data_IF_831197505034
#
_entry.id   IF_831197505034
#
_cell.length_a   1.000
_cell.length_b   1.000
_cell.length_c   1.000
_cell.angle_alpha   90.00
_cell.angle_beta   90.00
_cell.angle_gamma   90.00
#
_symmetry.space_group_name_H-M   'P 1'
#
loop_
_entity.id
_entity.type
_entity.pdbx_description
1 polymer ?
#
# COMPACT_ATOMS: atom_id res chain seq x y z
N UNK A 1 7.48 41.55 24.23
CA UNK A 1 8.15 40.54 23.49
C UNK A 1 9.02 39.99 24.34
N UNK A 2 9.54 40.86 25.40
CA UNK A 2 11.31 39.56 26.53
C UNK A 2 10.33 38.34 26.71
N UNK A 3 8.90 38.25 27.39
CA UNK A 3 8.49 37.42 28.31
C UNK A 3 8.41 35.93 26.86
N UNK A 4 8.46 36.23 25.51
CA UNK A 4 7.85 34.78 24.55
C UNK A 4 9.35 34.34 24.75
N UNK A 5 10.73 34.69 24.71
CA UNK A 5 11.96 34.38 24.73
C UNK A 5 12.69 33.69 25.91
N UNK A 6 11.91 33.76 26.89
CA UNK A 6 12.48 32.92 28.05
C UNK A 6 11.48 31.73 28.49
N UNK A 7 10.51 31.95 27.99
CA UNK A 7 9.62 30.30 27.70
C UNK A 7 10.32 29.63 26.33
N UNK A 8 10.90 29.95 25.75
CA UNK A 8 11.68 28.63 24.55
C UNK A 8 12.68 27.95 25.26
N UNK A 9 13.70 28.89 26.14
CA UNK A 9 14.63 27.79 26.37
C UNK A 9 13.91 27.54 28.04
N UNK A 10 13.11 27.70 28.36
CA UNK A 10 12.51 26.49 29.67
C UNK A 10 11.40 25.34 29.37
N UNK A 11 10.72 25.32 28.49
CA UNK A 11 10.44 24.38 27.48
C UNK A 11 10.97 23.56 26.88
N UNK A 12 11.94 24.14 26.33
CA UNK A 12 13.57 22.96 26.11
C UNK A 12 14.14 22.24 27.17
N UNK A 13 14.21 23.59 28.02
CA UNK A 13 15.03 22.50 29.26
C UNK A 13 13.88 21.28 29.86
N UNK A 14 12.61 21.76 29.82
CA UNK A 14 11.35 20.56 30.06
C UNK A 14 11.46 19.45 29.16
N UNK A 15 11.96 19.77 27.76
CA UNK A 15 11.81 18.65 26.84
C UNK A 15 12.94 17.82 26.90
N UNK A 16 14.08 18.35 27.52
CA UNK A 16 15.60 17.42 27.32
C UNK A 16 15.24 17.15 29.20
N UNK A 17 14.36 17.13 30.30
CA UNK A 17 14.00 16.87 31.22
C UNK A 17 13.47 15.12 31.24
N UNK A 18 12.66 14.85 29.80
CA UNK A 18 12.22 13.96 29.62
C UNK A 18 13.43 12.98 28.61
N UNK A 19 14.37 12.46 29.25
CA UNK A 19 15.39 11.48 28.71
C UNK A 19 14.07 10.23 29.31
N UNK A 20 13.29 9.89 28.47
CA UNK A 20 12.59 8.30 28.32
C UNK A 20 13.76 7.81 28.38
N UNK A 21 13.56 6.86 30.37
CA UNK A 21 14.53 6.17 30.41
C UNK A 21 14.28 4.69 29.89
N UNK A 22 14.42 4.57 28.77
CA UNK A 22 14.06 2.96 27.97
C UNK A 22 15.28 2.21 28.15
N UNK A 23 15.19 0.91 27.62
CA UNK A 23 15.87 -0.16 27.22
C UNK A 23 17.33 0.28 26.84
N UNK A 24 18.59 0.18 26.87
CA UNK A 24 19.91 0.51 26.55
C UNK A 24 20.21 -0.48 25.02
N UNK A 25 19.45 0.42 24.17
CA UNK A 25 19.72 -0.12 22.71
C UNK A 25 21.09 -0.53 22.20
N UNK A 26 21.82 0.03 22.65
CA UNK A 26 23.37 -0.66 22.24
C UNK A 26 24.02 -1.88 22.45
N UNK A 27 23.33 -2.07 23.52
CA UNK A 27 23.24 -3.64 24.33
C UNK A 27 22.20 -4.65 23.81
N UNK A 28 21.12 -3.78 23.55
CA UNK A 28 20.12 -5.16 23.01
C UNK A 28 20.93 -6.26 21.86
N UNK A 29 20.44 -7.39 21.90
CA UNK A 29 20.48 -8.05 20.35
C UNK A 29 19.13 -8.45 20.02
N UNK A 30 18.72 -9.05 18.90
CA UNK A 30 17.80 -9.45 17.98
C UNK A 30 17.62 -10.92 18.94
N UNK A 31 16.71 -11.02 19.22
CA UNK A 31 16.39 -12.70 20.03
C UNK A 31 16.04 -13.61 19.02
N UNK A 32 16.28 -13.69 17.56
CA UNK A 32 16.39 -14.41 16.43
C UNK A 32 17.35 -14.88 15.80
N UNK A 33 18.21 -13.47 15.50
CA UNK A 33 19.40 -13.42 14.55
C UNK A 33 20.84 -13.00 15.27
N UNK A 34 20.60 -12.64 16.50
CA UNK A 34 21.64 -11.68 16.93
C UNK A 34 22.42 -10.69 16.55
N UNK A 35 21.36 -9.82 15.50
CA UNK A 35 22.09 -8.68 14.98
C UNK A 35 21.45 -7.44 15.78
N UNK A 36 22.23 -6.01 15.61
CA UNK A 36 22.12 -5.02 16.40
C UNK A 36 20.23 -4.80 16.05
N UNK A 37 19.40 -4.63 17.17
CA UNK A 37 18.32 -4.08 16.84
C UNK A 37 18.14 -2.43 16.75
N UNK A 38 17.12 -2.33 15.64
CA UNK A 38 16.16 -0.75 15.66
C UNK A 38 15.04 -0.35 16.77
N UNK A 39 15.43 0.94 16.94
CA UNK A 39 13.99 1.61 17.89
C UNK A 39 12.99 1.43 17.21
N UNK A 40 13.31 1.12 16.16
CA UNK A 40 11.35 1.62 14.93
C UNK A 40 11.13 -0.19 14.86
N UNK A 41 11.68 -0.89 15.27
CA UNK A 41 11.24 -2.27 14.74
C UNK A 41 11.07 -2.72 16.65
N UNK A 42 10.15 -3.15 17.44
CA UNK A 42 9.86 -3.07 18.63
C UNK A 42 8.04 -3.74 18.88
N UNK A 43 8.06 -4.43 19.62
CA UNK A 43 6.72 -4.85 20.62
C UNK A 43 6.36 -4.93 21.68
N UNK A 44 5.57 -3.89 21.97
CA UNK A 44 4.89 -3.56 23.96
C UNK A 44 4.59 -4.82 24.12
N UNK A 45 5.52 -4.87 25.22
CA UNK A 45 4.96 -6.73 26.72
C UNK A 45 4.17 -5.27 28.08
N UNK A 46 3.08 -5.77 28.55
CA UNK A 46 2.28 -5.32 29.76
C UNK A 46 3.45 -4.95 30.46
N UNK A 47 2.91 -4.01 31.60
CA UNK A 47 3.77 -3.10 32.32
C UNK A 47 4.68 -2.22 31.73
N UNK A 48 4.86 -1.67 30.40
CA UNK A 48 6.09 -0.96 29.68
C UNK A 48 7.13 -1.84 29.80
N UNK A 49 7.14 -2.86 29.02
CA UNK A 49 8.37 -3.41 28.65
C UNK A 49 8.18 -3.56 27.44
N UNK A 50 9.20 -3.61 26.31
CA UNK A 50 9.19 -3.58 25.14
C UNK A 50 10.69 -4.98 24.49
N UNK A 51 9.73 -5.80 23.65
CA UNK A 51 11.09 -6.40 23.05
C UNK A 51 11.42 -5.63 20.92
N UNK A 52 12.48 -5.68 20.89
CA UNK A 52 13.45 -5.31 19.99
C UNK A 52 13.94 -5.94 18.98
N UNK A 53 13.72 -5.72 18.15
CA UNK A 53 14.30 -7.17 16.42
C UNK A 53 14.72 -6.21 15.61
N UNK A 54 15.90 -7.06 14.37
CA UNK A 54 16.61 -6.53 13.45
C UNK A 54 15.49 -6.23 12.42
N UNK A 55 16.28 -5.70 11.69
CA UNK A 55 15.60 -5.25 10.29
C UNK A 55 15.33 -6.27 9.31
N UNK A 56 15.76 -7.66 9.66
CA UNK A 56 15.18 -8.50 8.64
C UNK A 56 13.78 -8.90 9.08
N UNK A 57 12.84 -8.80 7.60
CA UNK A 57 11.57 -9.27 7.71
C UNK A 57 11.29 -10.54 8.45
N UNK A 58 9.68 -10.35 9.24
CA UNK A 58 9.15 -11.40 9.68
C UNK A 58 9.53 -11.34 10.99
N UNK A 59 10.80 -10.59 11.83
CA UNK A 59 11.47 -11.28 13.27
C UNK A 59 10.76 -10.69 14.07
N UNK A 60 10.07 -9.61 14.03
CA UNK A 60 9.21 -8.96 15.27
C UNK A 60 7.91 -9.71 15.05
N UNK A 61 7.35 -9.82 13.85
CA UNK A 61 6.49 -10.44 13.79
C UNK A 61 6.07 -12.02 14.37
N UNK A 62 7.48 -12.75 14.30
CA UNK A 62 7.84 -14.11 14.95
C UNK A 62 7.67 -13.78 16.75
N UNK A 63 8.01 -12.56 16.97
CA UNK A 63 8.17 -12.59 18.39
C UNK A 63 7.11 -12.27 18.67
N UNK A 64 5.89 -11.68 18.27
CA UNK A 64 4.72 -10.89 18.10
C UNK A 64 3.76 -12.07 18.10
N UNK A 65 3.53 -12.76 17.17
CA UNK A 65 2.38 -13.73 16.86
C UNK A 65 2.81 -15.03 17.19
N UNK A 66 3.81 -15.33 17.70
CA UNK A 66 4.17 -16.99 18.09
C UNK A 66 5.47 -16.72 19.15
N UNK A 67 5.01 -15.88 20.37
CA UNK A 67 5.98 -15.94 21.55
C UNK A 67 5.70 -17.22 22.54
N UNK A 68 5.09 -18.20 22.31
CA UNK A 68 5.19 -19.14 23.02
C UNK A 68 6.27 -20.21 22.41
N UNK A 69 6.54 -20.45 21.18
CA UNK A 69 7.69 -20.98 20.97
C UNK A 69 9.31 -20.00 20.73
N UNK A 70 9.14 -18.77 21.30
CA UNK A 70 10.13 -18.12 21.29
C UNK A 70 10.98 -17.59 22.83
N UNK A 71 9.93 -18.11 23.59
CA UNK A 71 10.47 -17.94 25.24
C UNK A 71 10.81 -19.61 25.73
N UNK A 72 11.87 -19.29 26.95
CA UNK A 72 12.60 -19.67 27.04
C UNK A 72 12.23 -19.88 29.08
N UNK A 73 12.18 -21.23 29.84
CA UNK A 73 12.30 -21.14 30.86
C UNK A 73 12.11 -19.94 32.13
N UNK A 74 11.43 -19.71 33.02
CA UNK A 74 11.78 -18.75 34.14
C UNK A 74 12.94 -19.02 34.62
N UNK A 75 13.65 -18.07 35.15
CA UNK A 75 15.01 -18.23 35.80
C UNK A 75 14.63 -16.93 36.99
N UNK A 76 15.91 -17.19 37.75
CA UNK A 76 15.92 -15.75 38.94
C UNK A 76 16.55 -14.85 37.87
N UNK A 77 16.55 -13.28 38.19
CA UNK A 77 17.34 -12.21 37.20
C UNK A 77 17.20 -10.94 38.30
N UNK A 78 18.51 -10.33 38.74
CA UNK A 78 18.45 -9.05 38.60
C UNK A 78 18.43 -8.16 37.95
N UNK A 79 17.41 -7.13 38.02
CA UNK A 79 17.68 -5.96 36.72
C UNK A 79 18.30 -4.97 37.14
N UNK A 80 18.93 -4.99 38.01
CA UNK A 80 19.71 -3.65 38.49
C UNK A 80 21.39 -4.15 37.64
N UNK A 81 21.28 -5.23 37.72
CA UNK A 81 22.96 -6.08 37.32
C UNK A 81 22.48 -6.35 35.55
N UNK A 82 21.52 -6.22 34.93
CA UNK A 82 21.91 -6.16 33.15
C UNK A 82 21.79 -4.72 32.58
N UNK A 83 22.98 -4.75 32.01
CA UNK A 83 23.58 -3.94 31.14
C UNK A 83 22.24 -3.22 29.73
N UNK A 84 21.32 -3.93 29.72
CA UNK A 84 20.22 -3.47 29.20
C UNK A 84 19.22 -2.67 29.51
N UNK A 85 18.88 -3.28 31.20
CA UNK A 85 17.85 -2.81 31.73
C UNK A 85 17.87 -2.19 32.83
N UNK A 86 19.73 -1.92 33.34
CA UNK A 86 19.68 -1.14 34.87
C UNK A 86 19.10 0.34 34.80
N UNK A 87 19.06 0.79 33.55
CA UNK A 87 18.63 2.07 33.38
C UNK A 87 16.79 2.36 33.09
N UNK A 88 16.48 1.67 32.67
CA UNK A 88 15.15 1.51 32.44
C UNK A 88 14.08 1.51 34.02
N UNK A 89 14.10 2.69 34.58
CA UNK A 89 13.03 2.77 35.57
C UNK A 89 11.42 2.61 35.49
N UNK A 90 11.22 2.74 34.65
CA UNK A 90 9.42 2.73 33.66
C UNK A 90 9.44 1.45 33.56
N UNK A 91 10.03 0.41 34.01
CA UNK A 91 9.92 -1.36 33.97
C UNK A 91 8.64 -1.44 35.01
N UNK A 92 7.17 -2.22 34.57
CA UNK A 92 6.53 -2.68 36.06
C UNK A 92 6.19 -4.26 35.27
N UNK A 93 5.76 -4.80 36.02
CA UNK A 93 5.45 -6.42 36.29
C UNK A 93 4.22 -6.57 35.28
N UNK A 94 4.53 -7.62 34.15
CA UNK A 94 3.34 -7.66 33.39
C UNK A 94 2.06 -7.69 34.04
N UNK A 95 2.04 -8.85 35.09
CA UNK A 95 0.90 -9.28 35.40
C UNK A 95 -0.09 -8.23 36.80
N UNK A 96 0.69 -7.57 37.73
CA UNK A 96 0.70 -6.92 38.66
C UNK A 96 0.51 -5.71 38.72
N UNK A 97 1.71 -5.06 38.16
CA UNK A 97 2.24 -3.61 38.12
C UNK A 97 3.02 -3.39 38.67
N UNK A 98 3.58 -4.46 39.51
CA UNK A 98 5.34 -3.93 40.77
C UNK A 98 5.95 -3.07 40.23
N UNK A 99 6.63 -2.14 40.33
CA UNK A 99 7.69 -1.14 39.78
C UNK A 99 8.93 -2.27 39.77
N UNK A 100 9.66 -1.08 38.96
CA UNK A 100 11.29 -1.53 38.58
C UNK A 100 11.79 -2.31 40.08
N UNK A 101 12.15 -1.94 41.21
CA UNK A 101 13.00 -2.56 42.35
C UNK A 101 11.99 -3.97 42.77
N UNK A 102 11.30 -4.18 42.34
CA UNK A 102 10.45 -5.45 42.90
C UNK A 102 10.35 -6.56 41.84
N UNK A 103 11.21 -6.37 40.87
CA UNK A 103 11.37 -7.33 40.05
C UNK A 103 12.65 -8.40 39.91
N UNK A 104 12.78 -9.49 40.20
CA UNK A 104 13.37 -10.27 40.17
C UNK A 104 13.66 -11.69 39.89
N UNK A 105 12.70 -11.34 39.02
CA UNK A 105 12.11 -13.30 38.09
C UNK A 105 12.29 -12.17 36.79
N UNK A 106 12.54 -13.20 35.72
CA UNK A 106 12.72 -13.44 34.57
C UNK A 106 12.37 -14.15 33.20
N UNK A 107 11.89 -14.08 32.25
CA UNK A 107 11.72 -15.03 31.28
C UNK A 107 12.02 -14.44 30.17
N UNK A 108 13.24 -15.26 30.00
CA UNK A 108 13.95 -14.80 28.81
C UNK A 108 13.87 -15.80 27.67
N UNK A 109 14.48 -15.15 26.22
CA UNK A 109 14.12 -15.10 24.90
C UNK A 109 15.13 -16.44 24.13
N UNK A 110 14.32 -17.30 24.26
CA UNK A 110 15.11 -18.53 23.53
C UNK A 110 15.87 -18.37 22.81
N UNK A 111 16.33 -17.53 21.67
CA UNK A 111 16.99 -17.88 20.55
C UNK A 111 18.00 -16.80 20.55
N UNK A 112 19.11 -16.90 20.94
CA UNK A 112 20.60 -15.66 21.16
C UNK A 112 20.41 -14.04 20.91
N UNK A 113 19.23 -13.84 21.70
CA UNK A 113 19.24 -12.65 21.98
C UNK A 113 19.49 -11.99 23.67
N UNK A 114 20.09 -11.09 24.23
CA UNK A 114 20.36 -10.77 25.88
C UNK A 114 18.56 -10.31 25.90
N UNK A 115 17.74 -10.08 25.32
CA UNK A 115 16.80 -9.71 26.06
C UNK A 115 15.53 -10.34 26.66
N UNK A 116 15.13 -10.18 28.05
CA UNK A 116 13.99 -10.44 28.76
C UNK A 116 13.27 -10.02 29.45
N UNK A 117 11.68 -10.57 29.75
CA UNK A 117 10.86 -10.36 29.84
C UNK A 117 10.78 -10.04 31.93
N UNK A 118 11.27 -9.16 32.59
CA UNK A 118 11.10 -9.22 33.94
C UNK A 118 9.41 -9.40 34.86
N UNK A 119 9.53 -9.89 35.49
CA UNK A 119 8.28 -9.69 36.71
C UNK A 119 8.95 -10.12 38.19
N UNK A 120 7.79 -9.63 38.82
CA UNK A 120 8.34 -9.34 40.37
C UNK A 120 8.50 -11.04 41.08
N UNK A 121 7.89 -12.30 40.42
CA UNK A 121 7.51 -13.68 41.19
C UNK A 121 7.98 -14.70 40.32
N UNK A 122 8.46 -15.80 40.80
CA UNK A 122 8.53 -17.16 40.25
C UNK A 122 7.00 -17.15 39.46
N UNK A 123 6.12 -17.28 40.60
CA UNK A 123 4.33 -17.35 39.70
C UNK A 123 4.12 -16.19 38.88
N UNK A 124 4.39 -15.40 38.56
CA UNK A 124 4.22 -14.31 37.46
C UNK A 124 4.86 -14.66 36.19
N UNK A 125 5.98 -14.93 36.22
CA UNK A 125 6.79 -15.74 35.49
C UNK A 125 6.26 -17.06 34.83
N UNK A 126 6.11 -17.28 35.64
CA UNK A 126 5.48 -19.04 35.00
C UNK A 126 3.75 -18.92 34.17
N UNK A 127 2.88 -17.78 34.82
CA UNK A 127 2.01 -17.03 34.18
C UNK A 127 2.10 -16.24 32.88
N UNK A 128 3.31 -15.85 32.87
CA UNK A 128 3.84 -15.15 31.36
C UNK A 128 4.31 -16.19 30.39
N UNK A 129 5.14 -17.14 30.82
CA UNK A 129 5.61 -18.69 30.14
C UNK A 129 4.54 -19.40 29.59
N UNK A 130 3.47 -19.30 30.54
CA UNK A 130 2.16 -20.25 30.25
C UNK A 130 1.06 -19.90 29.20
N UNK A 131 1.00 -18.44 29.04
CA UNK A 131 0.28 -17.54 28.77
C UNK A 131 0.96 -16.18 27.61
N UNK A 132 1.82 -16.43 27.19
CA UNK A 132 2.73 -15.51 26.53
C UNK A 132 1.86 -14.13 25.47
N UNK A 133 1.34 -15.11 24.62
CA UNK A 133 0.32 -14.19 24.10
C UNK A 133 -0.97 -13.22 24.59
N UNK A 134 -0.77 -13.10 25.85
CA UNK A 134 -2.01 -12.67 26.19
C UNK A 134 -1.06 -11.07 26.94
N UNK A 135 0.06 -11.29 27.24
CA UNK A 135 1.11 -10.09 27.69
C UNK A 135 2.29 -9.64 26.59
N UNK A 136 2.80 -10.35 25.75
CA UNK A 136 3.61 -10.05 24.82
C UNK A 136 2.70 -9.20 23.49
N UNK A 137 1.52 -9.08 23.09
CA UNK A 137 0.56 -8.62 22.55
C UNK A 137 -0.29 -8.14 22.54
N UNK A 138 -0.92 -8.12 24.15
CA UNK A 138 -1.71 -6.80 24.60
C UNK A 138 -1.86 -5.40 24.83
N UNK A 139 -1.76 -4.97 23.50
CA UNK A 139 -2.50 -3.84 23.40
C UNK A 139 -3.60 -4.24 23.55
N UNK A 140 -4.06 -3.33 24.90
CA UNK A 140 -5.67 -3.83 25.06
C UNK A 140 -6.32 -3.92 24.51
N UNK A 141 -7.57 -4.13 24.76
CA UNK A 141 -8.46 -4.26 24.12
C UNK A 141 -9.51 -2.74 24.11
N UNK A 142 -8.84 -2.00 23.46
CA UNK A 142 -10.13 -1.12 22.60
C UNK A 142 -10.31 -1.74 21.06
N UNK A 143 -11.19 -0.98 20.31
CA UNK A 143 -12.16 -1.09 19.33
C UNK A 143 -11.25 -0.78 18.07
N UNK A 144 -9.95 -1.44 17.76
CA UNK A 144 -8.92 -0.91 17.19
C UNK A 144 -9.49 -1.86 15.90
N UNK A 145 -9.52 -1.19 14.85
CA UNK A 145 -9.66 -1.58 13.26
C UNK A 145 -8.96 -2.56 13.02
N UNK A 146 -7.43 -1.85 13.15
CA UNK A 146 -5.91 -2.79 12.30
C UNK A 146 -4.96 -2.64 13.34
N UNK A 147 -4.34 -3.00 13.56
CA UNK A 147 -2.67 -2.93 14.13
C UNK A 147 -1.68 -3.17 13.55
N UNK A 148 -0.47 -2.25 13.73
CA UNK A 148 0.67 -2.45 13.02
C UNK A 148 1.09 -0.65 11.98
N UNK A 149 2.37 -1.11 11.52
CA UNK A 149 2.64 0.37 10.90
C UNK A 149 2.00 -0.10 9.58
N UNK A 150 0.95 -1.07 9.22
CA UNK A 150 0.26 -1.04 7.92
C UNK A 150 1.09 -1.22 6.52
N UNK A 151 0.71 -2.57 6.03
CA UNK A 151 1.17 -3.36 4.89
C UNK A 151 0.92 -2.72 3.21
N UNK A 152 1.46 -2.79 2.43
CA UNK A 152 1.32 -2.41 1.11
C UNK A 152 0.18 -4.21 0.08
N UNK A 153 1.13 -4.94 0.88
CA UNK A 153 0.83 -6.16 0.52
C UNK A 153 0.48 -7.56 1.18
N UNK A 154 -0.56 -8.45 1.34
CA UNK A 154 -0.66 -9.38 2.18
C UNK A 154 -0.46 -10.30 1.78
N UNK A 155 -0.22 -11.57 2.29
CA UNK A 155 0.02 -12.72 2.32
C UNK A 155 -1.04 -13.85 1.45
N UNK A 156 -1.81 -13.48 0.42
CA UNK A 156 -2.61 -14.15 -0.01
C UNK A 156 -4.02 -13.52 0.10
N UNK A 157 -5.35 -13.34 -0.55
CA UNK A 157 -6.20 -12.80 -0.23
C UNK A 157 -6.85 -12.86 1.07
N UNK A 158 -6.63 -11.58 1.63
CA UNK A 158 -7.22 -11.09 3.59
C UNK A 158 -8.27 -10.43 3.36
N UNK A 159 -8.90 -9.83 4.71
CA UNK A 159 -9.70 -8.89 5.10
C UNK A 159 -8.78 -8.12 5.83
N UNK A 160 -8.72 -6.72 5.64
CA UNK A 160 -7.91 -6.13 6.40
C UNK A 160 -9.19 -5.32 8.00
N UNK A 161 -9.69 -6.23 8.45
CA UNK A 161 -10.88 -5.99 8.96
C UNK A 161 -11.07 -6.74 10.17
N UNK A 162 -10.35 -6.12 11.60
CA UNK A 162 -9.86 -7.21 12.73
C UNK A 162 -8.77 -6.82 13.47
N UNK A 163 -8.62 -6.94 15.04
CA UNK A 163 -8.21 -6.40 16.21
C UNK A 163 -6.22 -6.85 15.41
N UNK A 164 -6.50 -8.13 14.77
CA UNK A 164 -5.62 -9.03 14.87
C UNK A 164 -4.87 -8.75 13.39
N UNK A 165 -5.86 -7.92 12.09
CA UNK A 165 -5.26 -7.89 10.65
C UNK A 165 -4.33 -6.72 11.16
N UNK A 166 -3.45 -6.72 9.98
CA UNK A 166 -2.25 -5.49 9.82
C UNK A 166 -3.34 -4.58 9.47
N UNK A 167 -2.78 -3.25 9.15
CA UNK A 167 -3.25 -1.95 8.69
C UNK A 167 -3.53 -1.72 6.75
N UNK A 168 -4.08 -2.06 6.29
CA UNK A 168 -4.02 -1.66 4.55
C UNK A 168 -3.14 -0.01 4.67
N UNK A 169 -2.45 -0.15 3.37
CA UNK A 169 -1.87 0.91 2.77
C UNK A 169 -2.05 1.10 1.64
N UNK A 170 -3.22 2.13 0.65
CA UNK A 170 -3.47 2.46 -0.45
C UNK A 170 -2.88 3.36 -0.98
N UNK A 171 -1.88 2.93 -2.24
CA UNK A 171 -1.69 3.76 -2.98
C UNK A 171 0.11 4.47 -2.62
N UNK A 172 0.46 4.81 -1.70
CA UNK A 172 0.60 5.78 -1.06
C UNK A 172 1.10 5.50 0.45
N UNK A 173 1.88 6.04 1.16
CA UNK A 173 2.74 5.70 2.39
C UNK A 173 1.57 6.45 3.40
N UNK A 174 1.12 7.82 3.57
CA UNK A 174 0.26 8.35 4.65
C UNK A 174 -1.37 7.75 4.09
N UNK A 175 -1.72 6.99 3.20
CA UNK A 175 -3.16 6.36 3.02
C UNK A 175 -3.16 5.15 3.77
N UNK A 176 -3.11 5.39 5.38
CA UNK A 176 -3.22 4.32 5.80
C UNK A 176 -4.53 4.20 6.62
N UNK A 177 -5.55 2.55 5.67
CA UNK A 177 -6.83 2.47 6.33
C UNK A 177 -7.07 2.29 8.00
N UNK A 178 -6.84 2.91 9.01
CA UNK A 178 -6.96 2.54 10.37
C UNK A 178 -8.27 2.86 10.66
N UNK A 179 -9.22 2.70 10.44
CA UNK A 179 -10.76 2.71 10.54
C UNK A 179 -11.84 2.41 9.60
N UNK A 180 -12.75 1.93 9.73
CA UNK A 180 -14.13 1.48 9.19
C UNK A 180 -14.39 2.53 8.52
N UNK A 181 -14.30 3.96 9.02
CA UNK A 181 -14.69 5.24 8.18
C UNK A 181 -13.94 5.16 6.84
N UNK A 182 -12.11 5.62 7.55
CA UNK A 182 -11.36 5.53 6.16
C UNK A 182 -11.08 4.41 5.01
N UNK A 183 -11.90 2.92 5.74
CA UNK A 183 -12.48 1.89 5.07
C UNK A 183 -13.32 1.95 3.87
N UNK A 184 -14.83 2.80 4.10
CA UNK A 184 -15.57 3.10 3.56
C UNK A 184 -15.26 4.03 2.33
N UNK A 185 -14.65 5.11 2.86
CA UNK A 185 -14.51 5.62 1.63
C UNK A 185 -13.13 5.48 0.51
N UNK A 186 -12.56 5.05 0.85
CA UNK A 186 -11.36 3.54 -0.14
C UNK A 186 -11.76 2.84 -0.72
N UNK A 187 -12.74 2.16 -0.27
CA UNK A 187 -13.52 0.94 -1.23
C UNK A 187 -14.31 2.09 -1.99
N UNK A 188 -14.86 3.65 -1.23
CA UNK A 188 -15.82 4.12 -2.52
C UNK A 188 -14.90 4.79 -3.49
N UNK A 189 -13.87 4.94 -2.88
CA UNK A 189 -12.54 5.90 -3.77
C UNK A 189 -11.94 4.59 -5.24
N UNK A 190 -11.85 3.54 -4.61
CA UNK A 190 -11.45 2.57 -5.43
C UNK A 190 -12.50 2.14 -6.88
N UNK A 191 -13.11 1.96 -6.30
CA UNK A 191 -14.91 1.52 -7.03
C UNK A 191 -14.99 3.01 -8.06
N UNK A 192 -14.98 4.42 -7.60
CA UNK A 192 -14.73 5.77 -8.56
C UNK A 192 -13.54 5.53 -9.36
N UNK A 193 -12.20 5.17 -9.05
CA UNK A 193 -11.29 5.38 -9.83
C UNK A 193 -11.25 4.29 -11.32
N UNK A 194 -12.12 2.86 -10.46
CA UNK A 194 -12.00 1.71 -11.68
C UNK A 194 -13.06 2.57 -12.46
N UNK A 195 -14.26 2.72 -12.40
CA UNK A 195 -15.01 3.23 -12.95
C UNK A 195 -14.99 4.42 -14.27
N UNK A 196 -13.41 5.27 -13.46
CA UNK A 196 -12.97 6.51 -14.36
C UNK A 196 -11.97 5.47 -15.56
N UNK A 197 -11.64 4.51 -15.25
CA UNK A 197 -11.06 3.49 -16.39
C UNK A 197 -11.47 3.55 -17.65
N UNK A 198 -12.90 3.17 -17.47
CA UNK A 198 -13.89 2.75 -18.67
C UNK A 198 -14.10 4.30 -19.39
N UNK A 199 -14.50 5.21 -18.40
CA UNK A 199 -14.99 6.78 -19.15
C UNK A 199 -13.62 7.29 -19.50
N UNK A 200 -12.90 6.94 -19.20
CA UNK A 200 -11.27 7.68 -19.95
C UNK A 200 -11.24 6.85 -21.40
N UNK A 201 -11.28 5.53 -21.61
CA UNK A 201 -11.23 4.77 -22.40
C UNK A 201 -12.48 5.40 -23.58
N UNK A 202 -13.69 5.48 -23.39
CA UNK A 202 -14.53 5.67 -24.66
C UNK A 202 -14.40 7.36 -24.77
N UNK A 203 -13.78 8.33 -23.46
CA UNK A 203 -13.67 9.79 -23.82
C UNK A 203 -12.56 9.52 -25.17
N UNK A 204 -11.61 8.78 -24.71
CA UNK A 204 -10.63 8.82 -25.89
C UNK A 204 -10.96 8.03 -27.49
N UNK A 205 -11.93 7.13 -27.23
CA UNK A 205 -12.73 7.14 -28.55
C UNK A 205 -13.09 8.33 -29.46
N UNK A 206 -14.58 8.58 -28.44
CA UNK A 206 -15.48 9.87 -28.75
C UNK A 206 -14.19 11.08 -29.40
N UNK A 207 -13.14 11.17 -28.52
CA UNK A 207 -11.94 12.29 -28.85
C UNK A 207 -11.63 12.15 -29.83
N UNK A 208 -11.24 10.37 -30.38
CA UNK A 208 -10.52 9.94 -31.36
C UNK A 208 -11.64 10.63 -32.92
N UNK A 209 -12.36 9.97 -32.98
CA UNK A 209 -13.61 9.67 -33.63
C UNK A 209 -13.89 11.05 -34.32
N UNK A 210 -14.16 12.20 -33.13
CA UNK A 210 -14.32 13.69 -33.49
C UNK A 210 -13.41 14.29 -34.07
N UNK A 211 -11.33 14.23 -33.67
CA UNK A 211 -10.81 14.75 -34.48
C UNK A 211 -10.64 13.89 -35.64
N UNK A 212 -10.76 12.87 -36.15
CA UNK A 212 -10.52 12.03 -37.20
C UNK A 212 -11.79 13.02 -38.07
N UNK A 213 -12.83 13.38 -37.74
CA UNK A 213 -13.91 13.66 -38.11
C UNK A 213 -13.92 15.39 -38.66
N UNK A 214 -13.12 16.17 -37.59
CA UNK A 214 -13.07 17.48 -37.88
C UNK A 214 -11.95 18.06 -38.43
N UNK A 215 -10.86 17.33 -38.22
CA UNK A 215 -9.33 18.04 -38.63
C UNK A 215 -8.84 16.29 -40.11
N UNK A 216 -9.37 15.77 -39.92
CA UNK A 216 -8.94 14.52 -41.10
C UNK A 216 -8.91 15.51 -42.52
N UNK A 217 -7.65 15.25 -42.52
CA UNK A 217 -7.41 15.82 -44.03
C UNK A 217 -6.98 14.90 -44.91
N UNK A 218 -7.65 14.82 -46.17
CA UNK A 218 -7.86 14.21 -47.15
C UNK A 218 -7.07 14.97 -47.99
N UNK A 219 -5.82 13.63 -48.11
CA UNK A 219 -4.47 13.97 -49.07
C UNK A 219 -5.01 13.00 -50.25
N UNK A 220 -6.07 13.70 -51.26
CA UNK A 220 -5.97 13.35 -52.40
C UNK A 220 -4.57 12.66 -53.11
N UNK A 221 -4.60 11.36 -53.10
CA UNK A 221 -3.59 10.99 -54.09
C UNK A 221 -3.37 11.41 -55.82
N UNK A 222 -3.44 12.94 -55.49
CA UNK A 222 -3.23 13.19 -56.85
C UNK A 222 -2.13 14.38 -57.00
N UNK A 223 -1.60 15.07 -55.61
CA UNK A 223 -0.32 15.96 -56.27
C UNK A 223 1.18 15.10 -56.29
N UNK A 224 0.83 13.45 -56.37
CA UNK A 224 2.13 12.70 -56.53
C UNK A 224 2.52 12.16 -58.05
N UNK A 225 0.97 12.23 -59.01
CA UNK A 225 0.71 11.65 -60.44
C UNK A 225 1.26 12.87 -60.70
N UNK A 226 1.41 13.77 -60.82
CA UNK A 226 1.65 15.22 -61.23
C UNK A 226 3.34 15.22 -61.72
N UNK A 227 4.00 14.82 -61.30
CA UNK A 227 5.63 14.57 -61.11
C UNK A 227 6.07 13.70 -61.67
N UNK A 228 5.85 12.49 -62.60
CA UNK A 228 5.79 11.39 -63.03
C UNK A 228 5.87 12.51 -64.55
N UNK A 229 6.92 11.83 -65.47
CA UNK A 229 6.62 12.68 -66.77
C UNK A 229 6.32 12.04 -68.35
N UNK A 230 6.19 12.52 -69.04
CA UNK A 230 4.87 12.64 -70.28
C UNK A 230 4.85 10.97 -70.84
N UNK A 231 3.35 11.21 -72.00
CA UNK A 231 2.88 10.46 -72.80
C UNK A 231 4.01 9.41 -73.39
N UNK A 232 3.74 8.08 -73.55
CA UNK A 232 3.90 6.88 -74.98
C UNK A 232 2.25 6.98 -75.12
N UNK A 233 1.38 7.03 -76.11
CA UNK A 233 0.36 6.38 -76.58
C UNK A 233 0.47 4.82 -77.48
N UNK A 234 0.00 3.78 -76.33
CA UNK A 234 -0.12 3.16 -77.11
C UNK A 234 -1.74 2.57 -77.57
N UNK A 235 -2.59 2.43 -78.18
CA UNK A 235 -3.88 2.35 -78.38
C UNK A 235 -4.27 0.74 -78.67
N UNK A 236 -5.11 0.43 -77.41
CA UNK A 236 -5.73 -0.45 -77.04
C UNK A 236 -5.72 -1.37 -75.58
N UNK A 237 -5.58 -0.57 -74.45
CA UNK A 237 -5.68 -1.17 -73.34
C UNK A 237 -6.83 -0.30 -72.48
N UNK A 238 -7.93 -0.89 -72.45
CA UNK A 238 -8.45 0.16 -71.37
C UNK A 238 -7.78 0.47 -70.04
N UNK A 239 -8.37 1.59 -69.49
CA UNK A 239 -7.42 2.36 -68.06
C UNK A 239 -8.23 1.67 -67.00
N UNK A 240 -7.05 0.67 -66.30
CA UNK A 240 -7.68 0.01 -65.27
C UNK A 240 -7.76 1.33 -64.29
N UNK A 241 -9.16 1.92 -63.94
CA UNK A 241 -9.52 2.72 -63.00
C UNK A 241 -8.97 2.95 -61.75
N UNK A 242 -7.75 4.24 -61.90
CA UNK A 242 -7.27 4.63 -60.59
C UNK A 242 -7.85 3.85 -59.19
N UNK A 243 -7.14 3.02 -58.66
CA UNK A 243 -7.62 3.11 -57.34
C UNK A 243 -7.48 4.14 -56.58
N UNK A 244 -8.45 5.30 -55.99
CA UNK A 244 -7.78 6.30 -55.48
C UNK A 244 -8.20 6.08 -53.93
N UNK A 245 -6.78 5.65 -53.20
CA UNK A 245 -7.09 4.95 -51.80
C UNK A 245 -6.71 6.88 -51.04
N UNK A 246 -8.11 7.11 -50.10
CA UNK A 246 -8.25 8.41 -49.97
C UNK A 246 -7.47 8.06 -48.22
N UNK A 247 -6.31 8.16 -47.83
CA UNK A 247 -5.77 8.57 -46.88
C UNK A 247 -6.16 9.67 -46.37
N UNK A 248 -6.48 9.49 -44.88
CA UNK A 248 -7.49 10.69 -43.92
C UNK A 248 -5.90 10.82 -42.73
N UNK A 249 -4.82 11.81 -43.15
CA UNK A 249 -4.20 12.33 -41.82
C UNK A 249 -4.40 12.85 -40.60
N UNK A 250 -4.07 12.70 -39.57
CA UNK A 250 -4.55 13.45 -38.45
C UNK A 250 -3.52 14.63 -38.41
N UNK A 251 -3.32 15.90 -38.24
CA UNK A 251 -2.31 16.95 -37.50
C UNK A 251 -1.72 15.92 -36.65
N UNK A 252 -0.42 17.12 -36.25
CA UNK A 252 0.86 16.62 -35.55
C UNK A 252 0.04 16.65 -33.80
N UNK A 253 -0.66 17.66 -33.57
CA UNK A 253 -0.80 18.68 -32.35
C UNK A 253 -2.19 17.34 -32.41
N UNK A 254 -3.12 16.94 -32.97
CA UNK A 254 -4.05 16.01 -32.64
C UNK A 254 -3.49 14.69 -32.47
N UNK A 255 -2.45 14.24 -32.83
CA UNK A 255 -1.25 13.01 -32.14
C UNK A 255 -1.22 13.06 -30.81
N UNK A 256 -0.26 14.27 -30.88
CA UNK A 256 0.12 14.93 -28.99
C UNK A 256 -1.54 14.45 -28.42
N UNK A 257 -3.15 15.37 -28.82
CA UNK A 257 -3.80 14.92 -27.60
C UNK A 257 -3.83 13.52 -27.37
N UNK A 258 -4.03 12.81 -28.08
CA UNK A 258 -4.36 11.21 -28.45
C UNK A 258 -3.55 10.33 -27.78
N UNK A 259 -2.45 11.15 -27.79
CA UNK A 259 -1.41 10.29 -26.86
C UNK A 259 -1.25 11.09 -25.12
N UNK A 260 -1.49 12.04 -25.17
CA UNK A 260 -1.34 12.62 -23.73
C UNK A 260 -2.86 11.65 -23.11
N UNK A 261 -4.18 11.27 -24.03
CA UNK A 261 -4.92 10.97 -23.55
C UNK A 261 -4.59 9.09 -23.38
N UNK A 262 -3.83 8.84 -24.16
CA UNK A 262 -3.77 7.42 -23.66
C UNK A 262 -2.47 7.38 -22.44
N UNK A 263 -1.78 7.76 -22.37
CA UNK A 263 -0.78 7.91 -21.08
C UNK A 263 -1.71 7.89 -20.08
N UNK A 264 -2.69 9.07 -19.77
CA UNK A 264 -3.65 8.62 -18.44
C UNK A 264 -4.14 7.83 -18.64
N UNK A 265 -5.05 7.03 -19.66
CA UNK A 265 -5.39 5.67 -19.23
C UNK A 265 -4.59 5.00 -18.96
N UNK A 266 -3.38 4.76 -19.27
CA UNK A 266 -2.39 3.72 -18.94
C UNK A 266 -2.29 4.02 -17.17
N UNK A 267 -2.01 5.32 -17.09
CA UNK A 267 -1.78 5.52 -15.64
C UNK A 267 -2.95 5.16 -14.74
N UNK A 268 -4.31 5.53 -14.91
CA UNK A 268 -5.23 4.54 -14.33
C UNK A 268 -4.74 3.04 -14.27
N UNK A 269 -4.78 2.68 -15.20
CA UNK A 269 -4.89 1.13 -15.49
C UNK A 269 -3.69 0.85 -14.56
N UNK A 270 -2.71 1.39 -14.49
CA UNK A 270 -1.07 0.54 -13.54
C UNK A 270 -1.67 1.19 -11.86
N UNK A 271 -3.01 2.22 -11.83
CA UNK A 271 -3.25 2.47 -10.06
C UNK A 271 -4.20 1.30 -9.78
N UNK A 272 -4.83 0.86 -10.96
CA UNK A 272 -6.18 0.12 -10.49
C UNK A 272 -5.11 -1.50 -10.14
N UNK A 273 -4.08 -1.28 -11.39
CA UNK A 273 -3.25 -2.57 -10.76
C UNK A 273 -2.43 -3.04 -9.53
N UNK A 274 -2.37 -1.72 -9.33
CA UNK A 274 -1.64 -1.40 -7.51
C UNK A 274 -2.44 -1.93 -6.86
N UNK A 275 -3.47 -1.89 -6.89
CA UNK A 275 -4.62 -1.85 -5.93
C UNK A 275 -4.67 -3.02 -5.86
N UNK A 276 -5.63 -4.30 -6.96
CA UNK A 276 -5.36 -5.47 -6.60
C UNK A 276 -3.78 -6.44 -6.56
N UNK A 277 -3.06 -5.59 -6.15
CA UNK A 277 -1.68 -6.29 -5.49
C UNK A 277 -1.95 -6.17 -4.46
N UNK A 278 -2.71 -5.26 -3.73
CA UNK A 278 -2.68 -5.50 -2.35
C UNK A 278 -3.44 -6.49 -1.81
N UNK A 279 -3.80 -7.63 -2.85
CA UNK A 279 -4.21 -8.70 -2.00
C UNK A 279 -5.31 -8.79 -1.02
N UNK A 280 -5.99 -7.77 -0.52
CA UNK A 280 -7.31 -7.49 0.08
C UNK A 280 -8.71 -7.47 -0.75
N UNK A 281 -9.20 -8.42 0.09
CA UNK A 281 -10.16 -9.27 -0.89
C UNK A 281 -11.63 -8.35 -1.32
N UNK A 282 -11.84 -7.39 0.04
CA UNK A 282 -12.97 -6.19 -0.73
C UNK A 282 -12.71 -4.93 -1.26
N UNK A 283 -11.35 -4.85 -1.28
CA UNK A 283 -10.77 -4.10 -2.43
C UNK A 283 -10.76 -4.28 -3.98
N UNK A 284 -10.66 -5.71 -4.05
CA UNK A 284 -10.38 -5.92 -5.54
C UNK A 284 -12.43 -6.18 -5.73
N UNK A 285 -13.04 -6.82 -5.02
CA UNK A 285 -14.39 -6.51 -4.95
C UNK A 285 -14.91 -5.53 -5.75
N UNK A 286 -14.16 -4.40 -5.00
CA UNK A 286 -14.64 -2.60 -4.89
C UNK A 286 -14.04 -2.74 -7.01
N UNK A 287 -12.85 -3.02 -7.47
CA UNK A 287 -12.32 -3.09 -8.70
C UNK A 287 -13.07 -3.20 -9.60
N UNK A 288 -13.76 -4.76 -9.44
CA UNK A 288 -14.66 -5.54 -10.02
C UNK A 288 -16.03 -4.58 -10.31
N UNK A 289 -16.97 -4.33 -9.23
CA UNK A 289 -17.74 -3.36 -9.20
C UNK A 289 -17.08 -2.32 -9.92
N UNK A 290 -16.56 -1.34 -9.89
CA UNK A 290 -16.40 -0.08 -10.27
C UNK A 290 -15.76 0.06 -11.78
N UNK A 291 -15.36 -1.35 -12.32
CA UNK A 291 -14.96 -1.62 -13.78
C UNK A 291 -16.66 -2.30 -14.64
N UNK A 292 -17.50 -2.76 -13.47
CA UNK A 292 -18.76 -3.47 -13.85
C UNK A 292 -19.71 -2.42 -14.18
N UNK A 293 -19.70 -1.22 -13.54
CA UNK A 293 -20.25 0.00 -13.68
C UNK A 293 -20.06 0.44 -14.71
N UNK A 294 -18.56 1.03 -14.72
CA UNK A 294 -17.95 1.81 -15.63
C UNK A 294 -18.42 1.11 -17.10
N UNK A 295 -18.66 0.55 -17.28
CA UNK A 295 -18.47 -0.64 -18.41
C UNK A 295 -20.76 -0.11 -18.68
N UNK A 296 -20.86 -0.50 -17.70
CA UNK A 296 -22.88 -0.11 -17.57
C UNK A 296 -22.98 1.53 -17.93
N UNK A 297 -22.80 2.39 -17.52
CA UNK A 297 -22.68 3.46 -17.37
C UNK A 297 -22.02 4.08 -18.76
N UNK A 298 -20.84 3.89 -19.24
CA UNK A 298 -20.33 4.70 -20.40
C UNK A 298 -20.13 3.67 -21.66
N UNK A 299 -20.63 3.10 -21.76
CA UNK A 299 -20.34 1.92 -22.96
C UNK A 299 -21.95 1.76 -23.69
N UNK A 300 -21.82 2.70 -25.12
CA UNK A 300 -23.11 2.31 -25.88
C UNK A 300 -23.26 1.05 -26.55
N UNK A 301 -23.78 0.09 -25.94
CA UNK A 301 -23.49 -1.50 -26.22
C UNK A 301 -24.74 -1.29 -27.37
N UNK A 302 -26.10 -0.59 -27.66
CA UNK A 302 -26.66 -0.34 -28.87
C UNK A 302 -25.99 0.23 -30.02
N UNK A 303 -24.81 0.88 -29.61
CA UNK A 303 -23.85 1.36 -31.15
C UNK A 303 -23.02 0.05 -31.76
N UNK A 304 -22.96 -1.04 -31.03
CA UNK A 304 -21.74 -1.77 -31.76
C UNK A 304 -22.85 -2.64 -32.34
N UNK A 305 -24.43 -2.93 -32.03
CA UNK A 305 -25.24 -3.74 -33.45
C UNK A 305 -25.41 -3.04 -34.63
N UNK A 306 -25.28 -1.60 -34.56
CA UNK A 306 -25.41 -0.47 -35.69
C UNK A 306 -23.99 -0.82 -36.25
N UNK A 307 -22.87 -1.12 -36.04
CA UNK A 307 -21.67 -1.22 -36.87
C UNK A 307 -21.22 -2.07 -37.57
N UNK A 308 -21.99 -3.54 -37.56
CA UNK A 308 -21.92 -4.50 -37.98
C UNK A 308 -22.36 -4.84 -39.72
N UNK A 309 -23.54 -3.70 -39.81
CA UNK A 309 -24.28 -4.35 -41.02
C UNK A 309 -23.73 -2.86 -42.11
N UNK A 310 -23.66 -2.47 -42.41
CA UNK A 310 -23.77 -1.07 -44.09
C UNK A 310 -22.96 -2.22 -44.98
N UNK A 311 -23.21 -3.15 -45.46
CA UNK A 311 -22.69 -3.72 -46.59
C UNK A 311 -23.93 -2.46 -47.57
N UNK A 312 -22.78 -1.38 -48.43
CA UNK A 312 -23.67 -0.77 -49.75
C UNK A 312 -23.98 -1.70 -50.80
N UNK A 313 -24.73 -2.34 -50.27
CA UNK A 313 -25.54 -3.44 -51.76
C UNK A 313 -26.55 -2.29 -52.54
N UNK A 314 -25.73 -1.40 -53.45
CA UNK A 314 -25.83 -0.75 -54.81
C UNK A 314 -25.18 -0.89 -55.94
N UNK A 315 -24.89 -1.98 -56.59
CA UNK A 315 -25.08 -1.23 -58.37
C UNK A 315 -25.70 -2.35 -58.99
N UNK A 316 -26.67 -2.67 -59.51
CA UNK A 316 -27.20 -3.02 -60.38
C UNK A 316 -26.95 -2.26 -61.82
#
# INVERSE_FOLDING_TARGET
MARARLLLPLLALLLVLFADADQNLGKTTCPLCNMDVKPNINASILGDQYIYACEMAGHIDSLQNDPAANLGSPEEADITTDEIYKDATDIKCPVCGKGYDQLKHAVPWISKGAQKIYTCSEEHAQLVFDNPTKYVAAQGSSDDFCSGAGSVMFNGFQLAIGGDATCLMLLFQPWVISSGVKYAFAFLGVVLLAMSLEGFGELREFVQTRLYRDHGIVSSQADYVSLATPQASSPGRVPDTPKFSIVRRLPLWSKVVLAAMYMVHLCLGYWIMLVIMTFETLMFVAVIIGVGLGFAIFKDTDADELRGSVDPCCST
#
